data_IF_649382587844
#
_entry.id   IF_649382587844
#
_cell.length_a   1.000
_cell.length_b   1.000
_cell.length_c   1.000
_cell.angle_alpha   90.00
_cell.angle_beta   90.00
_cell.angle_gamma   90.00
#
_symmetry.space_group_name_H-M   'P 1'
#
loop_
_entity.id
_entity.type
_entity.pdbx_description
1 polymer ?
#
# COMPACT_ATOMS: atom_id res chain seq x y z
N UNK A 1 1.52 -7.09 -6.62
CA UNK A 1 0.52 -6.14 -7.35
C UNK A 1 1.09 -5.03 -7.05
N UNK A 2 1.92 -4.68 -6.18
CA UNK A 2 3.10 -3.52 -6.00
C UNK A 2 4.07 -3.58 -7.30
N UNK A 3 4.57 -4.45 -7.23
CA UNK A 3 6.02 -4.16 -8.62
C UNK A 3 5.50 -4.25 -10.07
N UNK A 4 4.30 -4.27 -9.74
CA UNK A 4 3.14 -4.02 -11.46
C UNK A 4 2.59 -2.54 -11.27
N UNK A 5 2.63 -1.66 -10.33
CA UNK A 5 2.27 -0.61 -10.16
C UNK A 5 3.21 0.41 -10.95
N UNK A 6 2.64 1.32 -11.78
CA UNK A 6 3.35 2.17 -12.49
C UNK A 6 4.31 3.15 -12.12
N UNK A 7 5.39 3.52 -12.13
CA UNK A 7 6.04 4.57 -11.63
C UNK A 7 6.98 3.88 -10.06
N UNK A 8 6.31 2.51 -9.83
CA UNK A 8 7.19 1.93 -8.93
C UNK A 8 9.48 1.35 -9.27
N UNK A 9 9.38 1.39 -10.12
CA UNK A 9 10.81 1.41 -10.96
C UNK A 9 11.19 2.47 -10.72
N UNK A 10 10.66 3.80 -10.44
CA UNK A 10 11.28 5.24 -10.59
C UNK A 10 11.19 5.68 -9.01
N UNK A 11 10.53 5.45 -8.41
CA UNK A 11 10.30 5.67 -7.01
C UNK A 11 11.49 4.68 -6.30
N UNK A 12 11.09 3.48 -6.62
CA UNK A 12 12.63 2.56 -6.43
C UNK A 12 13.93 3.28 -6.50
N UNK A 13 14.31 3.89 -7.69
CA UNK A 13 15.25 4.51 -7.93
C UNK A 13 15.53 5.83 -7.60
N UNK A 14 14.63 6.92 -7.11
CA UNK A 14 14.82 8.02 -6.32
C UNK A 14 15.25 7.84 -4.77
N UNK A 15 14.40 6.55 -4.08
CA UNK A 15 14.59 6.13 -3.04
C UNK A 15 15.83 5.55 -2.95
N UNK A 16 16.77 4.99 -4.08
CA UNK A 16 18.50 4.32 -3.87
C UNK A 16 19.19 5.66 -3.77
N UNK A 17 19.09 6.58 -4.99
CA UNK A 17 19.86 7.56 -4.59
C UNK A 17 19.89 8.26 -3.77
N UNK A 18 18.82 8.87 -2.97
CA UNK A 18 17.97 9.41 -1.71
C UNK A 18 19.03 8.95 -0.76
N UNK A 19 19.50 7.75 -0.40
CA UNK A 19 19.82 6.87 0.70
C UNK A 19 21.64 7.23 0.30
N UNK A 20 22.35 8.00 1.07
CA UNK A 20 23.93 8.28 1.25
C UNK A 20 24.06 7.05 2.73
N UNK A 21 25.08 6.25 1.76
CA UNK A 21 25.86 5.30 3.18
C UNK A 21 27.19 5.74 3.12
N UNK A 22 27.79 5.77 4.34
CA UNK A 22 29.18 5.70 4.01
C UNK A 22 30.00 4.60 4.59
N UNK A 23 30.79 4.07 4.18
CA UNK A 23 32.10 2.83 4.73
C UNK A 23 31.98 1.85 3.49
N UNK A 24 32.44 0.59 4.14
CA UNK A 24 32.53 -0.53 2.72
C UNK A 24 31.47 -0.78 2.02
N UNK A 25 32.40 -0.85 0.23
CA UNK A 25 31.27 -1.48 -0.29
C UNK A 25 29.66 -2.33 0.20
N UNK A 26 29.56 -3.75 0.62
CA UNK A 26 29.22 -4.15 1.90
C UNK A 26 28.61 -3.55 2.29
N UNK A 27 28.56 -3.35 3.27
CA UNK A 27 28.44 -2.39 4.31
C UNK A 27 26.87 -1.24 3.78
N UNK A 28 27.33 -0.70 2.76
CA UNK A 28 26.80 -0.06 1.83
C UNK A 28 25.53 -0.16 1.47
N UNK A 29 25.72 -1.57 0.67
CA UNK A 29 24.44 -2.12 0.05
C UNK A 29 23.56 -2.92 0.94
N UNK A 30 24.15 -3.57 2.28
CA UNK A 30 23.53 -4.42 2.89
C UNK A 30 22.02 -2.48 3.61
N UNK A 31 22.83 -1.34 4.37
CA UNK A 31 21.93 -0.96 4.91
C UNK A 31 20.96 -0.24 3.55
N UNK A 32 21.62 -0.24 2.38
CA UNK A 32 20.82 0.90 1.22
C UNK A 32 19.54 -0.35 1.31
N UNK A 33 19.63 -1.26 1.09
CA UNK A 33 18.70 -2.52 0.80
C UNK A 33 17.99 -2.84 2.04
N UNK A 34 18.39 -2.62 3.44
CA UNK A 34 17.15 -2.83 4.46
C UNK A 34 16.44 -1.23 4.40
N UNK A 35 16.96 -0.05 4.62
CA UNK A 35 16.35 1.29 3.82
C UNK A 35 15.24 1.04 2.87
N UNK A 36 15.60 0.16 1.92
CA UNK A 36 14.43 0.20 0.64
C UNK A 36 13.25 -0.83 0.93
N UNK A 37 13.61 -1.56 2.19
CA UNK A 37 12.56 -2.80 2.55
C UNK A 37 11.86 -2.41 3.31
N UNK A 38 12.04 -1.12 4.52
CA UNK A 38 11.65 -0.18 5.09
C UNK A 38 10.59 0.82 4.37
N UNK A 39 10.84 1.30 3.55
CA UNK A 39 10.32 2.22 1.76
C UNK A 39 9.12 1.58 1.59
N UNK A 40 9.34 0.33 0.84
CA UNK A 40 8.44 -0.77 0.39
C UNK A 40 7.02 -0.71 1.36
N UNK A 41 8.01 -1.42 2.73
CA UNK A 41 6.88 -1.39 3.77
C UNK A 41 5.91 -0.52 3.97
N UNK A 42 6.22 0.95 3.70
CA UNK A 42 5.50 1.88 4.21
C UNK A 42 4.35 2.36 3.46
N UNK A 43 4.98 2.99 2.05
CA UNK A 43 4.12 2.39 0.91
C UNK A 43 3.46 1.74 0.51
N UNK A 44 3.49 0.41 0.56
CA UNK A 44 2.59 -0.77 0.38
C UNK A 44 1.43 -0.49 1.26
N UNK A 45 1.42 0.18 2.45
CA UNK A 45 0.43 -0.01 3.67
C UNK A 45 -0.30 1.19 3.14
N UNK A 46 0.37 2.64 2.45
CA UNK A 46 -0.23 3.82 2.41
C UNK A 46 -1.13 3.85 1.30
N UNK A 47 -0.49 3.10 0.26
CA UNK A 47 -1.37 2.94 -1.09
C UNK A 47 -2.10 1.77 -1.19
N UNK A 48 -1.90 0.39 -0.98
CA UNK A 48 -2.88 -0.45 -0.87
C UNK A 48 -3.96 -0.95 0.30
N UNK A 49 -3.08 -0.66 0.98
CA UNK A 49 -3.55 -0.91 2.90
C UNK A 49 -4.96 -0.16 2.84
N UNK A 50 -5.15 1.12 2.43
CA UNK A 50 -5.93 2.49 2.24
C UNK A 50 -7.20 1.84 1.17
N UNK A 51 -6.39 1.26 0.02
CA UNK A 51 -7.51 1.10 -0.76
C UNK A 51 -8.14 -0.29 -0.55
N UNK A 52 -7.88 -1.69 -0.14
CA UNK A 52 -8.18 -2.45 0.24
C UNK A 52 -9.71 -2.46 1.64
N UNK A 53 -9.24 -1.26 2.61
CA UNK A 53 -9.64 -0.84 3.29
C UNK A 53 -11.13 -0.03 3.17
N UNK A 54 -11.19 0.92 2.27
CA UNK A 54 -12.04 1.66 1.33
C UNK A 54 -12.74 0.31 0.64
N UNK A 55 -12.61 -0.45 -0.02
CA UNK A 55 -12.98 -1.17 -1.26
C UNK A 55 -14.45 -2.08 -0.15
N UNK A 56 -13.67 -2.48 1.26
CA UNK A 56 -14.26 -3.45 1.70
C UNK A 56 -15.50 -2.70 2.70
N UNK A 57 -15.56 -1.37 2.95
CA UNK A 57 -16.27 -0.17 3.60
C UNK A 57 -17.21 -0.06 2.71
N UNK A 58 -17.01 0.26 1.08
CA UNK A 58 -17.75 0.38 -0.06
C UNK A 58 -18.58 -1.29 -0.28
N UNK A 59 -17.93 -1.95 -0.11
CA UNK A 59 -18.46 -3.71 -0.13
C UNK A 59 -20.31 -3.69 1.21
N UNK A 60 -19.45 -2.85 2.08
CA UNK A 60 -20.12 -3.58 3.22
C UNK A 60 -21.38 -2.19 3.41
N UNK A 61 -21.28 -1.19 2.73
CA UNK A 61 -22.14 -0.68 2.46
C UNK A 61 -22.90 -1.31 1.21
N UNK A 62 -22.85 -1.63 0.56
CA UNK A 62 -23.89 -2.38 -0.65
C UNK A 62 -24.44 -3.53 -0.36
N UNK A 63 -23.34 -4.24 0.75
CA UNK A 63 -24.48 -5.31 1.34
C UNK A 63 -25.42 -4.90 2.34
N UNK A 64 -25.16 -3.48 3.29
CA UNK A 64 -26.59 -2.81 3.82
C UNK A 64 -27.42 -2.93 2.97
N UNK A 65 -27.27 -2.13 1.90
CA UNK A 65 -28.33 -1.49 1.15
C UNK A 65 -28.90 -2.92 0.25
N UNK A 66 -28.44 -3.55 0.02
CA UNK A 66 -29.17 -4.86 -0.99
C UNK A 66 -29.78 -6.04 0.82
N UNK A 67 -29.93 -5.62 1.99
CA UNK A 67 -30.35 -6.79 2.55
C UNK A 67 -31.57 -6.03 3.30
N UNK A 68 -31.36 -4.37 2.99
CA UNK A 68 -32.38 -3.48 3.84
C UNK A 68 -34.02 -2.89 2.89
N UNK A 69 -34.47 -4.30 1.86
CA UNK A 69 -35.58 -3.90 1.49
C UNK A 69 -36.70 -4.92 1.47
N UNK A 70 -36.98 -5.16 3.02
CA UNK A 70 -38.48 -5.62 3.25
C UNK A 70 -39.17 -5.12 4.44
N UNK A 71 -39.91 -4.22 3.17
CA UNK A 71 -40.91 -3.14 4.03
C UNK A 71 -41.59 -3.89 5.31
N UNK A 72 -41.55 -2.85 5.83
CA UNK A 72 -43.08 -2.89 7.03
C UNK A 72 -43.89 -2.42 6.20
N UNK A 73 -44.91 -3.20 6.09
CA UNK A 73 -46.57 -2.83 5.78
C UNK A 73 -46.64 -2.54 7.11
N UNK A 74 -47.49 -1.70 7.51
CA UNK A 74 -48.19 -1.42 8.41
C UNK A 74 -49.53 -2.16 8.14
N UNK A 75 -50.13 -2.40 9.22
CA UNK A 75 -51.49 -3.19 9.36
C UNK A 75 -52.61 -2.53 8.84
#
# INVERSE_FOLDING_TARGET
>A
MWLKADGFTDLLWGWWQGVEVRGRASVRLVTKMKVLKQKIKVWNREVFGRLEANKNSVLQQVEFWDGGGKGEEPV
#
